data_IF_541574942142
#
_entry.id   IF_541574942142
#
_cell.length_a   1.000
_cell.length_b   1.000
_cell.length_c   1.000
_cell.angle_alpha   90.00
_cell.angle_beta   90.00
_cell.angle_gamma   90.00
#
_symmetry.space_group_name_H-M   'P 1'
#
loop_
_entity.id
_entity.type
_entity.pdbx_description
1 polymer ?
#
# COMPACT_ATOMS: atom_id res chain seq x y z
N UNK A 1 55.58 37.41 -25.79
CA UNK A 1 54.74 38.17 -24.80
C UNK A 1 53.87 36.67 -24.35
N UNK A 2 53.70 36.64 -22.80
CA UNK A 2 53.67 34.95 -22.52
C UNK A 2 52.23 34.74 -21.69
N UNK A 3 51.53 34.03 -21.65
CA UNK A 3 50.92 33.20 -20.15
C UNK A 3 50.58 33.98 -19.30
N UNK A 4 48.90 34.11 -19.01
CA UNK A 4 49.00 33.14 -17.28
C UNK A 4 47.08 33.25 -17.11
N UNK A 5 46.88 31.92 -17.28
CA UNK A 5 44.97 31.33 -16.90
C UNK A 5 45.11 31.55 -15.42
N UNK A 6 44.04 31.76 -14.88
CA UNK A 6 43.59 31.27 -13.72
C UNK A 6 41.78 31.23 -13.66
N UNK A 7 41.03 30.18 -13.16
CA UNK A 7 41.03 29.37 -12.45
C UNK A 7 39.97 28.75 -12.60
N UNK A 8 39.77 27.15 -13.44
CA UNK A 8 40.02 26.08 -12.23
C UNK A 8 38.48 25.01 -12.25
N UNK A 9 38.16 24.37 -13.40
CA UNK A 9 37.50 23.39 -13.60
C UNK A 9 37.73 22.80 -12.67
N UNK A 10 36.38 21.60 -12.09
CA UNK A 10 36.43 20.84 -11.03
C UNK A 10 35.19 19.72 -11.70
N UNK A 11 36.50 19.21 -12.76
CA UNK A 11 35.69 17.33 -13.40
C UNK A 11 36.30 16.55 -13.21
N UNK A 12 35.92 15.35 -12.75
CA UNK A 12 36.79 13.86 -12.81
C UNK A 12 37.74 13.77 -11.87
N UNK A 13 37.34 12.85 -10.87
CA UNK A 13 38.40 11.31 -10.42
C UNK A 13 37.30 10.25 -10.34
N UNK A 14 37.08 9.35 -10.86
CA UNK A 14 36.16 7.81 -10.51
C UNK A 14 37.47 7.22 -9.36
N UNK A 15 36.78 6.29 -8.55
CA UNK A 15 38.01 5.14 -8.61
C UNK A 15 38.07 4.28 -6.96
N UNK A 16 37.45 3.14 -6.82
CA UNK A 16 37.79 2.25 -5.59
C UNK A 16 39.09 2.88 -4.92
N UNK A 17 39.15 2.73 -3.76
CA UNK A 17 39.74 1.58 -2.48
C UNK A 17 39.81 2.12 -0.93
N UNK A 18 39.26 1.48 -0.34
CA UNK A 18 39.35 0.95 1.03
C UNK A 18 40.55 1.92 1.56
N UNK A 19 39.58 2.19 3.03
CA UNK A 19 40.09 2.22 4.35
C UNK A 19 39.15 2.42 5.60
N UNK A 20 39.07 0.73 6.07
CA UNK A 20 38.22 0.91 6.79
C UNK A 20 38.30 1.69 8.16
N UNK A 21 37.30 1.82 9.54
CA UNK A 21 37.78 1.24 10.72
C UNK A 21 36.68 2.71 11.87
N UNK A 22 36.10 2.73 12.83
CA UNK A 22 34.76 2.04 13.53
C UNK A 22 34.19 3.12 14.17
N UNK A 23 32.58 2.47 14.00
CA UNK A 23 31.74 2.65 15.24
C UNK A 23 31.88 4.18 16.14
N UNK A 24 30.64 4.98 15.51
CA UNK A 24 30.60 5.48 16.42
C UNK A 24 29.74 7.11 16.56
N UNK A 25 28.12 6.98 16.30
CA UNK A 25 27.50 8.06 15.85
C UNK A 25 26.99 7.73 14.84
N UNK A 26 25.89 7.23 14.87
CA UNK A 26 24.58 7.55 13.93
C UNK A 26 24.07 8.91 14.27
N UNK A 27 23.64 9.58 12.93
CA UNK A 27 22.69 10.89 13.19
C UNK A 27 21.54 10.24 12.85
N UNK A 28 20.97 9.79 14.51
CA UNK A 28 19.27 9.30 14.56
C UNK A 28 18.54 10.80 13.90
N UNK A 29 18.93 10.15 12.26
CA UNK A 29 17.59 11.01 11.40
C UNK A 29 16.70 9.26 11.54
N UNK A 30 15.57 9.80 12.83
CA UNK A 30 14.36 9.32 13.25
C UNK A 30 13.63 9.65 11.20
N UNK A 31 14.14 8.68 10.30
CA UNK A 31 13.08 8.39 9.32
C UNK A 31 11.91 8.09 10.01
N UNK A 32 11.22 8.99 9.80
CA UNK A 32 9.95 8.94 10.13
C UNK A 32 9.29 7.96 9.27
N UNK A 33 9.43 6.81 9.37
CA UNK A 33 8.83 5.49 8.82
C UNK A 33 7.38 6.00 8.39
N UNK A 34 7.42 6.64 7.47
CA UNK A 34 5.91 7.17 7.00
C UNK A 34 5.14 5.44 6.95
N UNK A 35 5.11 4.84 7.75
CA UNK A 35 4.44 3.43 8.17
C UNK A 35 3.33 3.86 7.28
N UNK A 36 2.65 3.80 6.03
CA UNK A 36 1.35 3.55 5.21
C UNK A 36 0.60 2.86 6.34
N UNK A 37 -0.87 3.20 6.39
CA UNK A 37 -1.47 2.63 7.58
C UNK A 37 -1.98 1.40 6.65
N UNK A 38 -1.26 0.02 7.56
CA UNK A 38 -1.52 -1.18 7.10
C UNK A 38 -2.56 -1.49 8.04
N UNK A 39 -3.76 -2.19 7.93
CA UNK A 39 -4.84 -2.92 8.25
C UNK A 39 -5.01 -4.08 7.87
N UNK A 40 -4.56 -5.29 8.71
CA UNK A 40 -4.76 -6.62 8.78
C UNK A 40 -6.13 -6.84 9.31
N UNK A 41 -6.67 -7.91 8.73
CA UNK A 41 -8.33 -8.46 8.91
C UNK A 41 -8.46 -9.93 8.91
N UNK A 42 -8.75 -10.44 9.67
CA UNK A 42 -9.18 -11.80 9.08
C UNK A 42 -10.59 -12.10 8.53
N UNK A 43 -10.88 -12.47 7.52
CA UNK A 43 -11.70 -12.97 6.52
C UNK A 43 -13.55 -13.24 7.30
N UNK A 44 -13.16 -13.85 8.14
CA UNK A 44 -13.98 -14.55 9.26
C UNK A 44 -14.36 -13.23 10.09
N UNK A 45 -13.86 -12.35 10.45
CA UNK A 45 -13.61 -11.00 11.45
C UNK A 45 -14.56 -10.09 10.27
N UNK A 46 -14.89 -10.47 9.13
CA UNK A 46 -15.59 -9.05 7.98
C UNK A 46 -17.19 -9.24 8.39
N UNK A 47 -17.90 -8.22 8.67
CA UNK A 47 -19.10 -8.44 9.25
C UNK A 47 -20.12 -8.24 7.58
N UNK A 48 -20.32 -8.62 6.65
CA UNK A 48 -21.24 -8.02 5.87
C UNK A 48 -22.42 -7.75 6.29
N UNK A 49 -22.64 -7.00 5.35
CA UNK A 49 -24.59 -6.55 5.59
C UNK A 49 -25.69 -7.89 5.08
N UNK A 50 -26.98 -7.41 4.70
CA UNK A 50 -27.96 -8.32 4.69
C UNK A 50 -27.89 -8.88 2.96
N UNK A 51 -27.16 -8.60 2.36
CA UNK A 51 -26.60 -9.21 1.23
C UNK A 51 -25.23 -9.87 0.76
N UNK A 52 -24.50 -9.93 1.79
CA UNK A 52 -23.48 -10.84 1.71
C UNK A 52 -22.54 -9.76 1.48
N UNK A 53 -23.01 -7.79 1.48
CA UNK A 53 -21.72 -7.35 1.41
C UNK A 53 -20.90 -5.94 2.27
N UNK A 54 -19.73 -5.87 1.88
CA UNK A 54 -18.93 -5.11 3.17
C UNK A 54 -18.16 -3.96 2.18
N UNK A 55 -18.89 -3.18 2.95
CA UNK A 55 -17.85 -2.14 2.20
C UNK A 55 -16.44 -0.81 3.32
N UNK A 56 -15.71 -0.95 2.76
CA UNK A 56 -14.31 -0.23 3.07
C UNK A 56 -14.31 0.82 2.72
N UNK A 57 -14.27 1.76 3.61
CA UNK A 57 -13.70 3.49 2.91
C UNK A 57 -12.57 3.89 3.82
N UNK A 58 -11.56 4.13 3.49
CA UNK A 58 -10.72 4.92 4.06
C UNK A 58 -10.32 6.25 3.64
N UNK A 59 -10.30 7.10 4.69
CA UNK A 59 -9.67 8.60 4.81
C UNK A 59 -8.34 9.00 4.70
N UNK A 60 -7.42 7.76 4.39
CA UNK A 60 -5.98 8.00 4.45
C UNK A 60 -5.46 7.73 3.25
N UNK A 61 -4.93 8.56 2.33
CA UNK A 61 -4.08 8.17 1.39
C UNK A 61 -3.46 6.94 1.03
N UNK A 62 -3.53 6.35 0.48
CA UNK A 62 -2.32 4.41 0.25
C UNK A 62 -2.11 3.99 1.31
N UNK A 63 -3.67 3.81 1.98
CA UNK A 63 -4.32 3.16 2.66
C UNK A 63 -3.91 1.24 2.27
N UNK A 64 -2.82 0.64 3.02
CA UNK A 64 -3.28 -1.20 2.64
C UNK A 64 -4.01 -1.92 4.03
N UNK A 65 -4.99 -2.83 2.99
CA UNK A 65 -5.84 -3.54 3.43
C UNK A 65 -5.72 -4.83 3.18
N UNK A 66 -5.05 -5.92 3.99
CA UNK A 66 -4.35 -7.04 4.13
C UNK A 66 -5.74 -7.92 4.30
N UNK A 67 -6.74 -9.37 3.59
CA UNK A 67 -7.21 -9.56 4.28
C UNK A 67 -6.86 -10.94 4.48
N UNK A 68 -6.75 -11.86 5.55
CA UNK A 68 -6.56 -13.25 5.77
C UNK A 68 -7.25 -14.14 5.41
N UNK A 69 -7.24 -14.62 4.25
CA UNK A 69 -8.43 -15.89 4.27
C UNK A 69 -7.64 -16.93 2.91
N UNK A 70 -8.03 -18.21 3.32
CA UNK A 70 -7.97 -19.06 2.40
C UNK A 70 -8.95 -19.46 1.04
N UNK A 71 -10.12 -18.51 1.61
CA UNK A 71 -11.72 -18.10 -0.15
C UNK A 71 -10.63 -17.04 -0.80
N UNK A 72 -11.19 -17.71 -1.75
CA UNK A 72 -10.56 -17.11 -3.12
C UNK A 72 -11.35 -16.32 -3.33
N UNK A 73 -10.96 -15.12 -4.42
CA UNK A 73 -11.48 -13.99 -5.50
C UNK A 73 -11.79 -15.13 -6.56
N UNK A 74 -12.95 -15.08 -6.52
CA UNK A 74 -13.96 -15.18 -7.91
C UNK A 74 -14.56 -14.02 -8.83
N UNK A 75 -14.07 -13.17 -8.57
CA UNK A 75 -14.61 -11.81 -9.23
C UNK A 75 -14.36 -10.58 -8.94
N UNK A 76 -13.90 -9.79 -9.47
CA UNK A 76 -13.10 -8.63 -9.32
C UNK A 76 -13.69 -7.43 -10.22
N UNK A 77 -13.72 -6.22 -10.42
CA UNK A 77 -13.36 -4.95 -10.92
C UNK A 77 -13.94 -3.80 -10.27
N UNK A 78 -15.03 -2.91 -11.13
CA UNK A 78 -15.64 -1.66 -10.77
C UNK A 78 -17.01 -1.82 -10.63
N UNK A 79 -17.21 -1.72 -9.35
CA UNK A 79 -18.87 -1.57 -9.24
C UNK A 79 -19.28 -0.33 -10.13
N UNK A 80 -20.51 -0.73 -10.39
CA UNK A 80 -21.17 0.35 -11.16
C UNK A 80 -21.94 0.86 -10.43
N UNK A 81 -23.45 1.85 -11.06
CA UNK A 81 -24.56 2.32 -9.97
C UNK A 81 -24.76 1.21 -9.15
N UNK A 82 -24.57 1.17 -7.59
CA UNK A 82 -25.07 -0.10 -6.88
C UNK A 82 -25.32 0.77 -5.37
N UNK A 83 -26.22 0.22 -4.78
CA UNK A 83 -26.93 0.64 -3.19
C UNK A 83 -26.45 -0.48 -2.17
N UNK A 84 -26.07 -0.76 -1.45
CA UNK A 84 -26.11 -1.50 -0.12
C UNK A 84 -27.28 -1.41 0.44
N UNK A 85 -27.25 -2.96 1.43
CA UNK A 85 -28.36 -2.68 2.20
C UNK A 85 -28.78 -1.88 3.26
N UNK A 86 -27.74 -1.20 3.27
CA UNK A 86 -27.56 -0.09 4.46
C UNK A 86 -27.49 1.07 4.04
N UNK A 87 -28.09 1.25 2.39
CA UNK A 87 -28.06 2.39 1.44
C UNK A 87 -26.52 3.15 1.81
N UNK A 88 -25.26 2.54 1.33
CA UNK A 88 -24.39 2.92 1.10
C UNK A 88 -24.01 2.72 -0.68
N UNK A 89 -24.08 4.36 -1.40
CA UNK A 89 -23.34 3.87 -2.74
C UNK A 89 -21.96 3.69 -3.11
N UNK A 90 -21.97 2.62 -3.70
CA UNK A 90 -20.52 2.16 -4.11
C UNK A 90 -20.02 2.22 -5.39
N UNK A 91 -20.94 3.03 -6.16
CA UNK A 91 -20.46 3.38 -7.87
C UNK A 91 -18.93 3.86 -7.90
N UNK A 92 -17.97 3.29 -8.41
CA UNK A 92 -16.91 3.56 -8.48
C UNK A 92 -15.91 3.06 -7.98
N UNK A 93 -16.37 2.20 -6.83
CA UNK A 93 -15.52 1.85 -5.59
C UNK A 93 -14.98 0.20 -6.53
N UNK A 94 -13.60 -0.30 -6.30
CA UNK A 94 -13.44 -1.20 -6.19
C UNK A 94 -13.85 -2.29 -5.62
N UNK A 95 -14.68 -3.57 -6.68
CA UNK A 95 -15.32 -4.68 -5.59
C UNK A 95 -14.36 -5.90 -6.09
N UNK A 96 -14.69 -6.80 -5.19
CA UNK A 96 -13.79 -8.47 -4.98
C UNK A 96 -15.21 -9.57 -4.23
N UNK A 97 -15.39 -10.26 -4.88
CA UNK A 97 -16.49 -11.20 -4.78
C UNK A 97 -15.68 -11.92 -4.50
N UNK A 98 -15.63 -13.39 -3.29
CA UNK A 98 -15.18 -14.34 -2.34
C UNK A 98 -15.89 -15.10 -2.72
N UNK A 99 -15.34 -16.63 -2.79
CA UNK A 99 -15.94 -17.72 -2.86
C UNK A 99 -17.08 -18.05 -1.47
N UNK A 100 -18.32 -17.97 -1.81
CA UNK A 100 -19.70 -18.23 -0.74
C UNK A 100 -20.32 -16.88 -0.79
N UNK A 101 -19.68 -16.06 -2.05
CA UNK A 101 -21.20 -14.59 -2.54
C UNK A 101 -20.69 -13.37 -1.73
N UNK A 102 -19.90 -13.54 -0.59
CA UNK A 102 -19.22 -12.31 -0.19
C UNK A 102 -18.83 -11.60 -0.75
N UNK A 103 -19.11 -10.12 -1.11
CA UNK A 103 -18.56 -8.82 -1.80
C UNK A 103 -18.07 -7.87 -1.06
N UNK A 104 -16.48 -7.30 -1.09
CA UNK A 104 -16.38 -6.51 -0.79
C UNK A 104 -15.85 -5.36 -1.50
N UNK A 105 -16.65 -3.86 -1.36
CA UNK A 105 -16.39 -2.65 -2.15
C UNK A 105 -15.44 -2.03 -1.45
N UNK A 106 -13.68 -1.55 -1.34
CA UNK A 106 -13.01 -0.47 -1.20
C UNK A 106 -12.89 1.02 -2.11
N UNK A 107 -12.56 2.24 -1.66
CA UNK A 107 -11.83 3.03 -2.41
C UNK A 107 -10.80 2.60 -3.48
N UNK A 108 -10.95 3.29 -4.35
CA UNK A 108 -9.99 3.12 -5.49
C UNK A 108 -8.54 3.53 -4.50
N UNK A 109 -8.79 4.60 -3.24
CA UNK A 109 -6.81 4.85 -2.96
C UNK A 109 -6.50 3.49 -2.13
N UNK A 110 -7.13 2.72 -1.69
CA UNK A 110 -7.60 0.67 -0.90
C UNK A 110 -6.28 0.23 -1.93
N UNK A 111 -5.09 -0.23 -1.41
CA UNK A 111 -4.42 -0.96 -2.24
C UNK A 111 -4.83 -2.38 -1.23
N UNK A 112 -5.57 -3.54 -1.91
CA UNK A 112 -6.29 -4.57 -1.03
C UNK A 112 -5.21 -5.89 -1.40
N UNK A 113 -4.45 -6.57 -0.46
CA UNK A 113 -3.85 -7.59 -0.36
C UNK A 113 -4.56 -8.63 0.35
N UNK A 114 -4.75 -10.16 -0.84
CA UNK A 114 -4.86 -11.28 0.12
C UNK A 114 -4.09 -12.58 0.46
N UNK A 115 -4.29 -12.47 1.80
CA UNK A 115 -3.45 -13.27 2.62
C UNK A 115 -3.82 -14.57 3.17
N UNK A 116 -2.75 -16.16 2.27
CA UNK A 116 -3.40 -16.86 3.00
C UNK A 116 -3.69 -17.37 4.32
N UNK A 117 -4.63 -17.82 4.90
CA UNK A 117 -4.96 -17.82 6.39
C UNK A 117 -3.94 -18.84 7.12
N UNK A 118 -2.63 -18.53 7.55
CA UNK A 118 -1.75 -20.32 7.47
C UNK A 118 -2.03 -20.25 8.90
N UNK A 119 -3.07 -21.58 9.08
CA UNK A 119 -3.89 -22.42 9.82
C UNK A 119 -2.68 -23.28 10.86
#
# INVERSE_FOLDING_TARGET
MATKNIFTDYSLISNEESLIYPESIQPAVSEVSSQEPLLTISYQDLLPDSNGEIVFLSDASHSHLNIETDVNVINSGVAGSHTTSEGLNVEGLSFYTFEGGTTLYCSPDVELTIIPSHS
#
